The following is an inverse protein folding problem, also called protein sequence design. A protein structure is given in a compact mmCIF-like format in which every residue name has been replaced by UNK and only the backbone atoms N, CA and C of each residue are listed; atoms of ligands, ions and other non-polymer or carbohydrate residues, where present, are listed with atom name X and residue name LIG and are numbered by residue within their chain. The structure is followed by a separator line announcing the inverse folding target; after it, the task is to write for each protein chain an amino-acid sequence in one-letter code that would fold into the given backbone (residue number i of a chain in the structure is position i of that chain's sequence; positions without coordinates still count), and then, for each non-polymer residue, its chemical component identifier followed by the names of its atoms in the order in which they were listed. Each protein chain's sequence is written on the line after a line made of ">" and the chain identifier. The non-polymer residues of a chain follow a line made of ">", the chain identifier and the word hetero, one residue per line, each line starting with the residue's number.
data_IF_525327236956
#
_entry.id   IF_525327236956
#
_cell.length_a   1.000
_cell.length_b   1.000
_cell.length_c   1.000
_cell.angle_alpha   90.00
_cell.angle_beta   90.00
_cell.angle_gamma   90.00
#
_symmetry.space_group_name_H-M   'P 1'
#
loop_
_entity.id
_entity.type
_entity.pdbx_description
1 polymer ?
#
# COMPACT_ATOMS: atom_id res chain seq x y z
N UNK A 1 -37.22 0.14 -13.91
CA UNK A 1 -36.27 0.97 -14.36
C UNK A 1 -35.31 0.94 -13.75
N UNK A 2 -34.05 0.04 -14.85
CA UNK A 2 -32.84 0.37 -14.37
C UNK A 2 -32.13 0.92 -14.53
N UNK A 3 -31.78 2.42 -13.82
CA UNK A 3 -30.72 3.45 -13.62
C UNK A 3 -29.69 2.70 -14.54
N UNK A 4 -28.95 2.52 -15.77
CA UNK A 4 -27.51 2.38 -15.87
C UNK A 4 -26.76 3.86 -15.46
N UNK A 5 -25.79 3.13 -14.05
CA UNK A 5 -24.68 4.15 -13.82
C UNK A 5 -23.82 4.53 -15.55
N UNK A 6 -23.33 5.88 -15.73
CA UNK A 6 -22.67 6.03 -16.50
C UNK A 6 -20.95 4.82 -16.78
N UNK A 7 -21.27 4.71 -17.80
CA UNK A 7 -20.15 3.57 -18.22
C UNK A 7 -18.64 4.99 -18.23
N UNK A 8 -17.79 5.24 -17.05
CA UNK A 8 -16.73 6.27 -17.33
C UNK A 8 -15.64 5.56 -16.26
N UNK A 9 -15.29 4.11 -16.83
CA UNK A 9 -14.21 3.34 -16.45
C UNK A 9 -12.99 3.91 -17.65
N UNK A 10 -12.20 4.80 -17.33
CA UNK A 10 -11.39 5.39 -17.88
C UNK A 10 -10.04 4.19 -17.79
N UNK A 11 -9.43 3.67 -18.97
CA UNK A 11 -8.21 2.78 -18.60
C UNK A 11 -6.76 3.40 -18.51
N UNK A 12 -6.94 4.47 -17.85
CA UNK A 12 -5.64 6.04 -17.27
C UNK A 12 -5.53 5.14 -16.38
N UNK A 13 -3.96 5.60 -15.86
CA UNK A 13 -3.18 4.53 -15.06
C UNK A 13 -3.67 5.87 -13.58
N UNK A 14 -3.99 5.15 -12.54
CA UNK A 14 -4.36 6.16 -11.76
C UNK A 14 -2.87 6.16 -10.53
N UNK A 15 -3.20 7.37 -10.48
CA UNK A 15 -1.58 8.21 -10.45
C UNK A 15 -2.50 8.66 -8.84
N UNK A 16 -0.86 8.51 -7.85
CA UNK A 16 -1.09 8.96 -6.93
C UNK A 16 -0.35 10.03 -6.11
N UNK A 17 0.22 11.51 -5.29
CA UNK A 17 0.86 12.02 -5.24
C UNK A 17 0.87 12.46 -4.12
N UNK A 18 2.04 12.73 -3.15
CA UNK A 18 1.92 13.78 -1.86
C UNK A 18 3.15 14.22 -1.69
N UNK A 19 4.03 14.88 -0.86
CA UNK A 19 4.98 14.90 -0.24
C UNK A 19 5.61 13.63 0.48
N UNK A 20 5.15 13.02 0.62
CA UNK A 20 6.07 11.62 1.10
C UNK A 20 6.14 10.43 0.10
N UNK A 21 5.01 10.39 -0.55
CA UNK A 21 5.38 9.48 -1.55
C UNK A 21 4.67 9.49 -3.39
N UNK A 22 4.88 9.10 -4.23
CA UNK A 22 4.18 8.76 -5.28
C UNK A 22 3.63 7.34 -5.38
N UNK A 23 2.69 7.10 -6.04
CA UNK A 23 2.07 5.72 -6.81
C UNK A 23 1.71 6.17 -8.59
N UNK A 24 2.40 5.10 -9.15
CA UNK A 24 1.61 4.89 -10.70
C UNK A 24 0.87 3.22 -10.37
N UNK A 25 -0.37 3.38 -10.80
CA UNK A 25 -1.03 2.31 -10.65
C UNK A 25 -1.04 1.89 -12.15
N UNK A 26 -1.34 0.59 -12.84
CA UNK A 26 -1.63 0.10 -14.15
C UNK A 26 -1.78 -1.29 -13.74
N UNK A 27 -3.25 -0.98 -14.14
CA UNK A 27 -4.57 -2.21 -14.37
C UNK A 27 -4.25 -3.20 -15.71
N UNK A 28 -3.72 -4.41 -15.16
CA UNK A 28 -4.34 -5.38 -16.55
C UNK A 28 -4.54 -6.35 -15.80
N UNK A 29 -5.49 -7.30 -17.07
CA UNK A 29 -6.44 -8.02 -17.06
C UNK A 29 -6.27 -9.09 -15.70
N UNK A 30 -5.68 -9.62 -15.21
CA UNK A 30 -5.69 -10.61 -14.08
C UNK A 30 -4.78 -10.31 -12.95
N UNK A 31 -3.96 -8.81 -13.02
CA UNK A 31 -3.27 -8.62 -11.77
C UNK A 31 -3.11 -6.47 -11.99
N UNK A 32 -2.52 -6.28 -11.05
CA UNK A 32 -1.68 -4.57 -11.07
C UNK A 32 -0.49 -4.66 -10.51
N UNK A 33 -0.19 -3.63 -11.38
CA UNK A 33 1.58 -3.54 -11.41
C UNK A 33 1.25 -2.22 -10.56
N UNK A 34 1.90 -1.48 -9.37
CA UNK A 34 2.29 -0.40 -8.62
C UNK A 34 4.04 -0.15 -8.65
N UNK A 35 4.12 0.54 -9.02
CA UNK A 35 5.32 1.51 -8.96
C UNK A 35 5.26 2.59 -8.26
N UNK A 36 6.04 2.54 -6.66
CA UNK A 36 6.03 3.70 -5.61
C UNK A 36 7.21 3.77 -5.54
N UNK A 37 7.40 5.32 -5.47
CA UNK A 37 8.49 6.11 -4.86
C UNK A 37 8.26 7.30 -3.63
N UNK A 38 9.09 6.40 -2.89
CA UNK A 38 9.33 7.26 -1.42
C UNK A 38 10.09 8.78 -1.85
N UNK A 39 9.40 9.67 -0.99
CA UNK A 39 10.52 11.57 -1.07
C UNK A 39 11.18 10.99 0.58
N UNK A 40 11.08 10.21 1.54
CA UNK A 40 11.73 10.15 2.42
C UNK A 40 12.97 9.35 2.46
N UNK A 41 14.20 9.61 3.00
CA UNK A 41 14.95 8.83 3.38
C UNK A 41 15.11 7.68 4.08
N UNK A 42 14.08 6.94 4.64
CA UNK A 42 13.27 6.34 5.53
C UNK A 42 12.20 4.87 4.20
N UNK A 43 13.43 4.25 4.50
CA UNK A 43 12.18 2.83 3.20
C UNK A 43 12.52 1.33 3.77
N UNK A 44 12.44 1.68 5.05
CA UNK A 44 12.18 0.08 6.32
C UNK A 44 11.35 0.48 7.53
N UNK A 45 10.51 0.13 8.30
CA UNK A 45 9.77 0.06 9.54
C UNK A 45 10.28 0.08 10.58
N UNK A 46 11.44 -0.40 10.52
CA UNK A 46 12.76 -0.87 11.93
C UNK A 46 12.93 1.23 12.29
N UNK A 47 12.92 1.88 11.63
CA UNK A 47 12.46 3.81 11.75
C UNK A 47 11.43 4.25 12.09
N UNK A 48 10.50 3.42 11.97
CA UNK A 48 8.96 3.67 12.69
C UNK A 48 8.56 3.41 13.21
N UNK A 49 9.03 3.27 14.68
CA UNK A 49 8.37 1.82 15.73
C UNK A 49 6.99 2.30 15.93
N UNK A 50 6.03 3.48 15.47
CA UNK A 50 4.71 3.07 16.47
C UNK A 50 4.04 2.64 14.80
N UNK A 51 4.59 1.80 13.73
CA UNK A 51 4.34 1.48 12.72
C UNK A 51 3.10 0.16 13.12
N UNK A 52 3.64 -0.77 14.31
CA UNK A 52 3.05 -1.84 14.99
C UNK A 52 1.53 -1.73 15.25
N UNK A 53 1.53 -0.44 15.98
CA UNK A 53 0.78 0.42 16.89
C UNK A 53 -0.61 0.90 16.47
N UNK A 54 -0.13 1.08 15.24
CA UNK A 54 -1.34 1.94 14.07
C UNK A 54 -1.90 0.86 13.65
N UNK A 55 -1.02 -0.01 12.82
CA UNK A 55 -1.60 -1.25 12.38
C UNK A 55 -2.63 -2.45 13.15
N UNK A 56 -2.01 -2.17 14.49
CA UNK A 56 -2.89 -2.95 15.25
C UNK A 56 -4.25 -2.26 15.44
N UNK A 57 -4.02 -0.85 15.67
CA UNK A 57 -5.15 0.18 15.92
C UNK A 57 -6.42 0.21 14.91
N UNK A 58 -5.99 0.08 13.51
CA UNK A 58 -6.61 0.39 12.40
C UNK A 58 -6.78 -1.10 11.49
N UNK A 59 -6.08 -1.79 11.34
CA UNK A 59 -6.24 -3.03 10.84
C UNK A 59 -5.20 -4.36 11.27
N UNK A 60 -5.97 -4.76 12.42
CA UNK A 60 -5.29 -5.74 13.46
C UNK A 60 -5.27 -7.39 12.79
N UNK A 61 -5.89 -7.37 11.77
CA UNK A 61 -6.02 -8.32 11.31
C UNK A 61 -4.79 -8.91 10.16
N UNK A 62 -4.26 -7.34 9.55
CA UNK A 62 -3.27 -7.88 8.98
C UNK A 62 -2.10 -8.45 9.45
N UNK A 63 -1.76 -8.47 10.96
CA UNK A 63 -0.95 -9.61 11.67
C UNK A 63 -0.78 -11.09 11.76
N UNK A 64 -2.39 -11.63 11.24
CA UNK A 64 -1.85 -13.14 10.43
C UNK A 64 -2.12 -13.10 8.82
N UNK A 65 -1.57 -11.85 8.14
CA UNK A 65 -1.20 -12.89 7.02
C UNK A 65 0.02 -13.45 7.16
N UNK A 66 0.13 -13.93 5.73
CA UNK A 66 1.31 -15.36 5.41
C UNK A 66 2.22 -14.35 4.80
N UNK A 67 3.49 -14.59 5.20
CA UNK A 67 5.08 -13.51 4.07
C UNK A 67 5.84 -14.98 4.10
N UNK A 68 6.06 -14.76 2.76
CA UNK A 68 7.06 -15.73 2.10
C UNK A 68 8.76 -15.41 2.17
N UNK A 69 8.98 -14.62 2.91
CA UNK A 69 10.38 -13.38 3.39
C UNK A 69 11.49 -15.01 3.29
N UNK A 70 12.80 -14.62 3.34
CA UNK A 70 14.15 -15.23 3.42
C UNK A 70 14.16 -15.92 4.32
N UNK A 71 13.42 -15.17 5.45
CA UNK A 71 13.55 -15.92 7.39
C UNK A 71 12.41 -16.30 7.67
N UNK A 72 11.00 -17.46 6.65
CA UNK A 72 10.04 -17.35 6.83
C UNK A 72 9.41 -17.10 7.77
N UNK A 73 9.82 -15.62 8.40
CA UNK A 73 8.68 -15.25 9.42
C UNK A 73 7.36 -14.82 8.98
N UNK A 74 6.46 -15.00 10.23
CA UNK A 74 4.96 -14.28 9.81
C UNK A 74 5.32 -12.89 9.88
N UNK A 75 3.95 -12.32 9.13
CA UNK A 75 4.28 -10.61 9.06
C UNK A 75 4.26 -10.17 10.12
N UNK A 76 3.43 -10.75 11.46
CA UNK A 76 3.63 -10.14 12.73
C UNK A 76 4.79 -9.49 13.33
N UNK A 77 6.15 -10.35 12.96
CA UNK A 77 7.56 -10.42 13.37
C UNK A 77 8.23 -9.52 12.11
N UNK A 78 8.09 -9.86 10.90
CA UNK A 78 8.66 -8.62 9.93
C UNK A 78 8.55 -7.39 9.91
N UNK A 79 7.00 -6.90 10.15
CA UNK A 79 6.84 -5.83 10.01
C UNK A 79 7.71 -4.77 10.86
N UNK A 80 7.99 -5.02 12.16
CA UNK A 80 9.27 -4.77 12.35
C UNK A 80 10.54 -4.25 11.77
N UNK A 81 10.78 -4.96 10.68
CA UNK A 81 11.70 -4.67 10.04
C UNK A 81 11.67 -4.89 8.65
N UNK A 82 10.59 -4.22 8.20
CA UNK A 82 9.98 -4.43 6.37
C UNK A 82 10.58 -3.41 5.59
N UNK A 83 10.59 -3.94 4.28
CA UNK A 83 10.62 -2.55 3.65
C UNK A 83 9.43 -1.72 3.40
N UNK A 84 9.16 -0.61 3.17
CA UNK A 84 7.82 0.26 3.03
C UNK A 84 7.09 -0.23 2.02
N UNK A 85 7.31 -0.52 1.05
CA UNK A 85 6.60 -0.74 -0.72
C UNK A 85 6.14 -2.07 0.23
N UNK A 86 6.71 -2.94 0.95
CA UNK A 86 6.25 -4.49 1.20
C UNK A 86 5.26 -4.06 2.35
N UNK A 87 5.11 -3.35 3.37
CA UNK A 87 4.62 -3.19 4.34
C UNK A 87 3.21 -2.34 3.60
N UNK A 88 3.07 -1.45 2.30
CA UNK A 88 1.78 -1.14 1.61
C UNK A 88 1.61 -1.84 0.86
N UNK A 89 2.05 -3.10 0.61
CA UNK A 89 1.44 -4.48 -0.03
C UNK A 89 0.74 -4.70 0.84
N UNK A 90 1.15 -5.62 1.85
CA UNK A 90 0.15 -6.00 2.97
C UNK A 90 -1.18 -5.42 3.40
N UNK A 91 -1.05 -3.81 3.35
CA UNK A 91 -2.05 -3.19 3.97
C UNK A 91 -3.00 -3.21 2.87
N UNK A 92 -2.59 -3.14 1.61
CA UNK A 92 -3.40 -3.57 0.53
C UNK A 92 -4.11 -4.69 0.38
N UNK A 93 -3.73 -5.66 0.05
CA UNK A 93 -3.87 -6.94 0.11
C UNK A 93 -5.08 -7.13 1.14
N UNK A 94 -4.96 -6.61 2.71
CA UNK A 94 -5.79 -6.45 3.74
C UNK A 94 -7.02 -6.21 3.66
N UNK A 95 -6.80 -4.83 2.60
CA UNK A 95 -8.37 -4.20 2.81
C UNK A 95 -8.52 -4.87 1.30
N UNK A 96 -8.57 -5.33 0.44
CA UNK A 96 -9.03 -6.20 -0.83
C UNK A 96 -9.64 -6.54 0.12
N UNK A 97 -8.93 -7.80 0.52
CA UNK A 97 -9.81 -9.02 1.42
C UNK A 97 -10.72 -8.71 2.18
N UNK A 98 -10.62 -8.04 2.89
CA UNK A 98 -12.03 -7.11 3.88
C UNK A 98 -13.24 -6.76 3.01
N UNK A 99 -12.56 -5.88 1.46
CA UNK A 99 -13.93 -5.48 0.78
C UNK A 99 -14.13 -6.68 0.26
N UNK A 100 -13.66 -7.54 -0.11
CA UNK A 100 -14.24 -8.76 -0.94
C UNK A 100 -15.14 -9.30 0.28
N UNK A 101 -14.66 -9.53 1.51
CA UNK A 101 -15.93 -10.29 2.56
C UNK A 101 -17.45 -9.40 2.54
N UNK A 102 -17.01 -8.00 2.64
CA UNK A 102 -18.20 -7.15 3.12
C UNK A 102 -19.19 -7.24 1.76
N UNK A 103 -18.62 -7.28 0.61
CA UNK A 103 -19.34 -8.08 -0.68
C UNK A 103 -20.37 -9.91 -0.98
N UNK A 104 -20.17 -9.76 0.39
CA UNK A 104 -20.68 -11.72 0.34
C UNK A 104 -19.35 -12.48 -0.47
N UNK A 105 -18.30 -12.07 -0.96
CA UNK A 105 -17.26 -13.20 -1.53
C UNK A 105 -16.40 -14.09 -0.22
N UNK A 106 -17.08 -14.81 0.10
CA UNK A 106 -16.38 -15.53 1.36
C UNK A 106 -15.09 -16.30 0.75
N UNK A 107 -14.13 -16.02 1.34
CA UNK A 107 -12.53 -17.11 1.01
C UNK A 107 -11.86 -16.57 -0.35
N UNK A 108 -11.74 -15.14 -0.32
CA UNK A 108 -10.87 -14.63 -1.43
C UNK A 108 -9.41 -14.44 -0.74
N UNK A 109 -8.51 -14.95 -1.15
CA UNK A 109 -6.80 -14.76 -0.62
C UNK A 109 -6.47 -13.59 -2.11
N UNK A 110 -5.78 -12.58 -1.55
CA UNK A 110 -5.01 -11.80 -2.53
C UNK A 110 -3.30 -11.95 -2.10
N UNK A 111 -3.05 -12.12 -3.38
CA UNK A 111 -1.51 -12.31 -3.06
C UNK A 111 -0.72 -10.84 -3.93
N UNK A 112 0.30 -10.92 -3.03
CA UNK A 112 1.41 -9.25 -3.68
C UNK A 112 2.73 -10.36 -3.67
N UNK A 113 3.60 -9.38 -4.38
CA UNK A 113 5.04 -9.74 -4.71
C UNK A 113 5.40 -8.03 -4.74
N UNK A 114 6.53 -7.40 -3.19
CA UNK A 114 7.10 -6.01 -3.99
C UNK A 114 8.24 -7.07 -4.12
N UNK A 115 9.40 -6.20 -4.95
CA UNK A 115 10.53 -6.14 -5.75
C UNK A 115 11.08 -4.56 -5.17
N UNK A 116 12.63 -4.01 -5.44
CA UNK A 116 13.46 -3.34 -5.50
C UNK A 116 14.81 -3.43 -5.70
N UNK A 117 14.86 -2.68 -6.44
CA UNK A 117 16.94 -3.20 -7.09
C UNK A 117 17.18 -1.96 -7.35
N UNK A 118 18.02 -1.26 -5.83
CA UNK A 118 18.28 0.25 -5.82
C UNK A 118 19.48 0.41 -6.48
N UNK A 119 20.29 -0.74 -7.29
CA UNK A 119 21.45 -0.69 -7.94
C UNK A 119 21.19 -0.01 -9.44
N UNK A 120 19.81 -0.48 -9.51
CA UNK A 120 19.41 0.34 -10.90
C UNK A 120 18.03 1.32 -11.39
N UNK A 121 17.41 0.88 -9.87
CA UNK A 121 16.63 2.17 -9.51
C UNK A 121 16.65 3.27 -8.45
N UNK A 122 16.17 4.35 -8.44
CA UNK A 122 16.53 4.85 -7.41
C UNK A 122 15.93 5.04 -5.91
N UNK A 123 16.77 5.06 -4.73
CA UNK A 123 16.60 4.48 -3.35
C UNK A 123 14.93 4.96 -2.96
N UNK A 124 14.18 4.13 -2.69
CA UNK A 124 13.05 3.99 -2.53
C UNK A 124 11.96 3.94 -3.80
N UNK A 125 12.43 3.83 -4.53
CA UNK A 125 11.63 2.95 -5.40
C UNK A 125 11.32 1.75 -5.30
N UNK A 126 9.66 1.07 -5.34
CA UNK A 126 9.48 -0.15 -5.10
C UNK A 126 8.14 -0.69 -6.41
N UNK A 127 8.21 -1.94 -6.76
CA UNK A 127 7.63 -2.12 -7.63
C UNK A 127 6.61 -3.44 -6.98
N UNK A 128 5.48 -3.01 -6.95
CA UNK A 128 4.63 -3.93 -6.31
C UNK A 128 3.59 -4.76 -7.22
N UNK A 129 3.40 -6.08 -7.06
CA UNK A 129 2.34 -6.66 -7.92
C UNK A 129 1.52 -7.07 -6.96
N UNK A 130 0.20 -7.09 -7.80
CA UNK A 130 -1.01 -7.66 -6.66
C UNK A 130 -1.89 -8.54 -7.57
N UNK A 131 -2.49 -9.58 -6.83
CA UNK A 131 -3.46 -10.68 -8.00
C UNK A 131 -5.01 -9.61 -8.18
N UNK A 132 -5.42 -8.62 -7.93
CA UNK A 132 -6.30 -7.79 -8.11
C UNK A 132 -6.26 -7.15 -10.11
N UNK A 133 -7.16 -8.10 -10.45
CA UNK A 133 -7.27 -7.85 -12.18
C UNK A 133 -8.79 -6.37 -11.93
N UNK A 134 -8.78 -6.57 -13.30
CA UNK A 134 -9.98 -5.89 -13.73
C UNK A 134 -11.41 -5.68 -13.20
N UNK A 135 -11.65 -7.30 -12.86
CA UNK A 135 -13.00 -7.90 -11.73
C UNK A 135 -12.71 -7.12 -10.33
N UNK A 136 -11.47 -6.48 -9.92
CA UNK A 136 -11.54 -5.91 -8.31
C UNK A 136 -11.06 -4.44 -9.10
N UNK A 137 -11.06 -3.67 -10.19
CA UNK A 137 -11.02 -2.34 -9.99
C UNK A 137 -12.16 -1.57 -9.35
N UNK A 138 -12.93 -1.53 -8.83
CA UNK A 138 -13.85 -1.29 -8.15
C UNK A 138 -13.41 -0.78 -6.41
N UNK A 139 -13.11 -2.17 -6.26
CA UNK A 139 -12.85 -2.29 -4.68
C UNK A 139 -11.18 -2.12 -4.80
N UNK A 140 -10.59 -2.22 -5.33
CA UNK A 140 -8.85 -1.81 -5.68
C UNK A 140 -8.68 0.02 -5.12
N UNK A 141 -9.85 0.53 -6.15
CA UNK A 141 -9.82 1.84 -5.77
C UNK A 141 -10.16 2.21 -4.46
N UNK A 142 -10.86 1.67 -3.78
CA UNK A 142 -11.36 1.92 -2.46
C UNK A 142 -10.24 1.50 -1.34
N UNK A 143 -9.92 0.27 -1.61
CA UNK A 143 -8.74 -0.51 -1.02
C UNK A 143 -7.32 0.44 -0.97
N UNK A 144 -7.03 0.95 -2.49
CA UNK A 144 -5.82 1.61 -2.44
C UNK A 144 -5.84 2.82 -1.48
N UNK A 145 -7.08 3.60 -2.01
CA UNK A 145 -7.59 4.50 -0.64
C UNK A 145 -7.17 4.87 0.27
N UNK A 146 -7.52 3.71 1.00
CA UNK A 146 -7.36 3.62 2.49
C UNK A 146 -6.13 2.92 2.90
N UNK A 147 -4.98 2.14 2.12
CA UNK A 147 -3.84 2.16 1.99
C UNK A 147 -2.79 3.59 2.21
N UNK A 148 -3.27 4.15 1.26
CA UNK A 148 -2.12 5.39 1.18
C UNK A 148 -3.26 6.33 2.50
N UNK A 149 -4.11 6.25 3.30
CA UNK A 149 -4.46 6.90 4.05
C UNK A 149 -3.37 6.19 5.67
N UNK A 150 -3.51 5.11 5.56
CA UNK A 150 -2.81 4.15 6.53
C UNK A 150 -1.22 4.12 6.32
N UNK A 151 -1.17 4.29 5.25
CA UNK A 151 0.49 4.27 5.17
C UNK A 151 1.19 6.00 5.56
N UNK A 152 0.24 6.95 5.15
CA UNK A 152 0.17 8.22 5.34
C UNK A 152 0.49 8.42 7.02
N UNK A 153 -0.48 8.13 7.24
CA UNK A 153 -0.17 8.23 9.10
C UNK A 153 0.78 7.59 9.39
N UNK A 154 1.56 6.44 8.94
CA UNK A 154 2.47 5.97 9.62
C UNK A 154 4.00 6.58 9.20
N UNK A 155 3.79 6.89 7.68
CA UNK A 155 5.19 7.47 7.66
C UNK A 155 5.22 9.06 8.29
N UNK A 156 4.46 9.83 8.69
CA UNK A 156 3.95 10.92 9.24
C UNK A 156 4.64 10.90 10.75
N UNK A 157 5.04 9.44 11.54
CA UNK A 157 4.94 9.79 12.71
C UNK A 157 7.00 8.85 12.63
N UNK A 158 7.25 8.88 11.63
CA UNK A 158 8.59 8.49 11.34
C UNK A 158 9.80 9.67 12.16
N UNK A 159 8.93 11.27 12.60
CA UNK A 159 9.69 12.44 13.16
C UNK A 159 10.15 12.93 11.31
N UNK A 160 10.83 14.16 12.02
CA UNK A 160 10.91 15.43 10.73
C UNK A 160 12.77 14.78 10.24
N UNK A 161 13.21 14.42 10.78
CA UNK A 161 14.47 13.78 9.90
C UNK A 161 14.29 12.64 9.32
N UNK A 162 13.14 12.20 9.00
CA UNK A 162 12.90 11.27 7.98
C UNK A 162 12.83 11.99 6.83
N UNK A 163 12.12 13.10 6.30
CA UNK A 163 12.22 14.01 5.19
C UNK A 163 12.91 15.06 5.15
N UNK A 164 13.91 15.35 4.27
CA UNK A 164 15.54 16.14 4.85
C UNK A 164 14.97 17.24 3.48
N UNK A 165 13.65 17.21 3.26
CA UNK A 165 13.16 18.34 2.79
C UNK A 165 11.68 19.00 3.37
N UNK A 166 11.64 18.91 4.48
CA UNK A 166 10.49 19.24 5.45
C UNK A 166 9.29 18.57 4.89
N UNK A 167 8.45 18.03 6.13
CA UNK A 167 7.04 18.78 5.59
C UNK A 167 6.54 19.80 5.70
N UNK A 168 6.34 20.21 3.90
CA UNK A 168 5.67 21.32 4.26
C UNK A 168 4.04 21.54 5.30
N UNK A 169 4.38 22.41 6.45
CA UNK A 169 3.82 22.69 7.23
C UNK A 169 2.37 23.15 6.70
N UNK A 170 1.07 22.56 6.74
CA UNK A 170 0.03 23.54 5.91
C UNK A 170 -0.46 24.67 6.88
N UNK A 171 -0.02 25.51 5.69
CA UNK A 171 -0.55 27.06 5.82
C UNK A 171 -1.72 27.20 6.80
N UNK A 172 -2.03 27.30 7.96
CA UNK A 172 -3.11 27.44 8.19
C UNK A 172 -3.21 29.45 8.17
N UNK A 173 -4.04 29.38 7.33
CA UNK A 173 -4.81 30.91 7.40
C UNK A 173 -6.24 30.90 8.02
#
# INVERSE_FOLDING_TARGET
>A
MLTKMPDLITDDPISHSSELFSLVVNHEEMNTKITMELFASIVNTKHIPATCQLLQKHLPTIMHSKCFNKKNYPFAKEVKETEIGHLFEHILLEYLCHLKQRRGISKHVHNGLTRWNWKEDARGVFHIHVDAGHEDKEIFQVALKHSIELLTDILQTAGPSAFPYGLKQPLID
#
